data_IF_135111574689
#
_entry.id   IF_135111574689
#
_cell.length_a   1.000
_cell.length_b   1.000
_cell.length_c   1.000
_cell.angle_alpha   90.00
_cell.angle_beta   90.00
_cell.angle_gamma   90.00
#
_symmetry.space_group_name_H-M   'P 1'
#
loop_
_entity.id
_entity.type
_entity.pdbx_description
1 polymer ?
#
# COMPACT_ATOMS: atom_id res chain seq x y z
N UNK A 1 36.89 9.55 -1.27
CA UNK A 1 35.70 8.93 -2.23
C UNK A 1 36.88 7.99 -3.62
N UNK A 2 36.35 6.61 -3.38
CA UNK A 2 36.91 5.79 -4.34
C UNK A 2 36.20 5.85 -5.32
N UNK A 3 36.63 5.89 -6.85
CA UNK A 3 35.32 5.57 -8.05
C UNK A 3 36.04 4.13 -8.24
N UNK A 4 35.33 3.70 -8.49
CA UNK A 4 35.18 1.90 -9.06
C UNK A 4 35.15 1.80 -10.61
N UNK A 5 36.44 1.83 -11.51
CA UNK A 5 36.18 1.91 -13.08
C UNK A 5 36.09 0.59 -13.22
N UNK A 6 34.70 0.16 -14.34
CA UNK A 6 34.82 -0.89 -15.03
C UNK A 6 35.27 -1.09 -15.87
N UNK A 7 35.83 -1.94 -16.87
CA UNK A 7 36.17 -2.31 -18.46
C UNK A 7 35.23 -1.71 -19.06
N UNK A 8 33.83 -2.11 -18.94
CA UNK A 8 32.90 -1.67 -19.72
C UNK A 8 31.39 -0.92 -19.18
N UNK A 9 31.60 -0.50 -18.69
CA UNK A 9 30.58 0.72 -17.73
C UNK A 9 29.23 0.85 -18.97
N UNK A 10 28.88 0.46 -20.25
CA UNK A 10 27.59 0.20 -20.53
C UNK A 10 26.85 -0.68 -20.23
N UNK A 11 27.96 -2.11 -19.52
CA UNK A 11 27.31 -3.32 -19.84
C UNK A 11 27.70 -3.67 -17.90
N UNK A 12 27.74 -2.56 -17.08
CA UNK A 12 27.71 -2.87 -15.78
C UNK A 12 26.94 -2.95 -15.23
N UNK A 13 25.31 -2.33 -15.17
CA UNK A 13 24.07 -2.95 -14.99
C UNK A 13 23.74 -4.51 -15.36
N UNK A 14 24.07 -4.70 -16.56
CA UNK A 14 23.22 -5.39 -17.19
C UNK A 14 24.25 -6.99 -16.47
N UNK A 15 25.92 -6.73 -16.13
CA UNK A 15 26.23 -7.85 -15.68
C UNK A 15 26.22 -7.76 -14.30
N UNK A 16 25.87 -6.72 -13.41
CA UNK A 16 25.69 -6.69 -12.16
C UNK A 16 23.63 -7.60 -11.88
N UNK A 17 23.28 -7.14 -12.84
CA UNK A 17 21.73 -8.17 -12.84
C UNK A 17 21.76 -9.72 -12.57
N UNK A 18 22.51 -9.54 -13.90
CA UNK A 18 23.13 -11.30 -14.07
C UNK A 18 24.05 -12.15 -12.83
N UNK A 19 24.74 -11.28 -12.80
CA UNK A 19 25.99 -11.74 -11.58
C UNK A 19 24.92 -12.05 -9.92
N UNK A 20 23.57 -11.13 -9.82
CA UNK A 20 22.65 -11.59 -8.92
C UNK A 20 21.70 -12.35 -8.97
N UNK A 21 21.27 -12.64 -10.05
CA UNK A 21 20.50 -13.69 -10.80
C UNK A 21 21.17 -14.94 -10.67
N UNK A 22 22.74 -14.65 -10.87
CA UNK A 22 23.21 -16.41 -10.98
C UNK A 22 23.93 -17.09 -9.66
N UNK A 23 24.14 -15.99 -9.09
CA UNK A 23 24.07 -16.01 -7.25
C UNK A 23 22.71 -16.55 -6.65
N UNK A 24 21.87 -15.72 -6.91
CA UNK A 24 20.43 -16.63 -6.22
C UNK A 24 19.91 -17.42 -7.01
N UNK A 25 20.32 -18.77 -8.35
CA UNK A 25 19.81 -19.73 -8.45
C UNK A 25 21.03 -20.90 -7.96
N UNK A 26 22.52 -20.09 -7.96
CA UNK A 26 23.26 -21.51 -7.85
C UNK A 26 23.53 -21.92 -6.31
N UNK A 27 23.13 -20.54 -5.29
CA UNK A 27 23.90 -20.55 -3.66
C UNK A 27 22.55 -20.03 -3.05
N UNK A 28 21.70 -20.07 -3.57
CA UNK A 28 20.22 -19.60 -2.90
C UNK A 28 20.50 -18.21 -2.18
N UNK A 29 21.38 -17.47 -2.45
CA UNK A 29 22.24 -16.11 -1.61
C UNK A 29 21.39 -14.90 -2.49
N UNK A 30 20.52 -13.90 -1.84
CA UNK A 30 20.01 -12.75 -2.35
C UNK A 30 21.28 -11.80 -2.06
N UNK A 31 21.85 -11.29 -3.06
CA UNK A 31 22.90 -10.16 -2.70
C UNK A 31 22.63 -8.74 -2.20
N UNK A 32 21.24 -8.44 -2.28
CA UNK A 32 20.61 -7.57 -1.53
C UNK A 32 19.58 -8.17 -0.52
N UNK A 33 19.74 -8.70 0.56
CA UNK A 33 18.70 -8.87 1.63
C UNK A 33 17.57 -7.91 1.71
N UNK A 34 17.35 -6.66 1.70
CA UNK A 34 16.54 -5.87 1.63
C UNK A 34 16.44 -4.72 0.60
N UNK A 35 15.81 -3.84 0.68
CA UNK A 35 15.60 -2.17 -0.56
C UNK A 35 15.21 -1.52 0.06
N UNK A 36 15.74 -0.15 -0.43
CA UNK A 36 14.66 1.17 0.12
C UNK A 36 14.56 2.37 -1.04
N UNK A 37 13.34 2.34 -0.44
CA UNK A 37 12.52 3.35 -1.20
C UNK A 37 13.28 4.70 -1.54
N UNK A 38 12.85 5.26 -2.58
CA UNK A 38 13.58 6.82 -2.79
C UNK A 38 12.66 8.08 -2.35
N UNK A 39 11.31 7.73 -2.37
CA UNK A 39 10.28 8.33 -1.83
C UNK A 39 8.96 7.55 -0.81
N UNK A 40 8.12 8.05 -0.15
CA UNK A 40 7.13 7.45 0.72
C UNK A 40 5.74 6.78 0.04
N UNK A 41 5.49 5.77 0.14
CA UNK A 41 4.48 5.34 -0.58
C UNK A 41 3.06 5.25 0.44
N UNK A 42 1.81 5.37 0.49
CA UNK A 42 1.10 5.35 1.85
C UNK A 42 -0.48 4.87 0.89
N UNK A 43 -1.36 4.68 1.14
CA UNK A 43 -2.77 4.55 1.25
C UNK A 43 -3.60 5.96 1.67
N UNK A 44 -4.95 6.20 0.97
CA UNK A 44 -5.61 7.16 1.90
C UNK A 44 -7.11 6.51 2.23
N UNK A 45 -6.87 6.40 3.96
CA UNK A 45 -7.98 5.90 4.97
C UNK A 45 -9.00 6.63 5.50
N UNK A 46 -9.95 6.49 5.86
CA UNK A 46 -10.63 6.63 7.43
C UNK A 46 -9.78 6.35 8.34
N UNK A 47 -9.47 6.72 9.68
CA UNK A 47 -9.34 6.63 10.97
C UNK A 47 -10.00 7.00 11.96
N UNK A 48 -10.02 6.33 12.76
CA UNK A 48 -11.10 6.44 14.30
C UNK A 48 -10.11 7.65 14.52
N UNK A 49 -11.22 8.60 15.17
CA UNK A 49 -10.91 10.08 15.58
C UNK A 49 -10.10 9.73 16.97
N UNK A 50 -8.91 10.03 16.93
CA UNK A 50 -8.27 9.93 18.27
C UNK A 50 -7.67 11.69 18.61
N UNK A 51 -8.06 12.16 19.92
CA UNK A 51 -7.97 12.88 19.85
C UNK A 51 -6.29 14.28 19.99
N UNK A 52 -5.42 13.16 20.34
CA UNK A 52 -4.09 13.50 20.14
C UNK A 52 -3.42 13.95 19.04
N UNK A 53 -4.33 13.30 17.97
CA UNK A 53 -3.10 12.66 17.10
C UNK A 53 -3.82 13.31 15.50
N UNK A 54 -5.34 13.89 15.86
CA UNK A 54 -6.21 14.22 14.70
C UNK A 54 -6.79 15.65 14.78
N UNK A 55 -5.94 16.34 15.69
CA UNK A 55 -6.40 17.69 15.91
C UNK A 55 -6.06 19.02 14.63
N UNK A 56 -7.60 19.60 14.43
CA UNK A 56 -7.65 20.01 13.30
C UNK A 56 -7.74 19.88 11.91
N UNK A 57 -8.22 18.06 12.32
CA UNK A 57 -8.08 17.58 10.96
C UNK A 57 -9.38 17.17 10.72
N UNK A 58 -10.12 16.74 9.16
CA UNK A 58 -11.55 16.73 8.75
C UNK A 58 -12.30 15.60 9.85
N UNK A 59 -13.31 15.51 10.54
CA UNK A 59 -14.00 14.60 10.82
C UNK A 59 -15.62 14.23 10.71
N UNK A 60 -15.65 13.01 10.52
CA UNK A 60 -16.57 12.70 10.31
C UNK A 60 -17.29 11.99 11.00
N UNK A 61 -18.98 11.83 11.64
CA UNK A 61 -19.62 11.07 12.31
C UNK A 61 -19.83 9.80 11.24
N UNK A 62 -19.47 8.60 11.54
CA UNK A 62 -19.98 7.52 10.69
C UNK A 62 -21.67 6.68 11.36
N UNK A 63 -22.32 6.99 10.10
CA UNK A 63 -23.82 6.62 11.01
C UNK A 63 -23.83 5.08 10.91
N UNK A 64 -22.92 4.52 10.47
CA UNK A 64 -22.89 3.07 10.80
C UNK A 64 -22.69 2.73 12.21
N UNK A 65 -21.89 3.36 13.12
CA UNK A 65 -21.09 2.82 14.38
C UNK A 65 -20.95 3.69 14.79
N UNK A 66 -21.75 5.08 14.70
CA UNK A 66 -21.63 5.85 15.72
C UNK A 66 -20.59 6.76 16.02
N UNK A 67 -19.10 6.25 15.36
CA UNK A 67 -17.82 6.56 15.96
C UNK A 67 -17.06 7.87 15.08
N UNK A 68 -16.64 8.59 15.46
CA UNK A 68 -16.31 9.50 14.52
C UNK A 68 -14.93 9.43 14.28
N UNK A 69 -14.25 9.80 12.75
CA UNK A 69 -13.62 9.16 12.03
C UNK A 69 -12.79 10.59 11.40
N UNK A 70 -11.91 10.43 11.92
CA UNK A 70 -10.75 11.74 10.92
C UNK A 70 -10.79 11.05 9.30
N UNK A 71 -11.13 11.82 8.26
CA UNK A 71 -11.26 11.87 6.86
C UNK A 71 -10.09 12.01 6.56
N UNK A 72 -9.68 11.49 5.22
CA UNK A 72 -8.89 11.66 4.68
C UNK A 72 -7.46 11.69 5.11
N UNK A 73 -6.95 10.48 5.98
CA UNK A 73 -5.92 10.09 6.51
C UNK A 73 -4.64 9.22 5.55
N UNK A 74 -3.19 10.16 5.82
CA UNK A 74 -2.65 9.05 4.95
C UNK A 74 -1.80 7.99 5.67
N UNK A 75 -2.01 6.59 5.58
CA UNK A 75 -1.76 5.37 6.30
C UNK A 75 -0.67 5.34 5.47
N UNK A 76 1.12 5.58 6.05
CA UNK A 76 2.20 5.15 5.28
C UNK A 76 2.67 4.03 5.40
N UNK A 77 2.94 3.41 4.09
CA UNK A 77 3.00 2.21 3.90
C UNK A 77 5.03 1.35 3.67
N UNK A 78 5.17 2.25 2.89
CA UNK A 78 6.47 2.47 2.65
C UNK A 78 6.90 3.71 3.18
N UNK A 79 8.13 3.78 3.43
CA UNK A 79 8.55 5.14 4.31
C UNK A 79 9.94 5.07 3.70
N UNK A 80 10.34 6.53 3.03
CA UNK A 80 11.95 6.66 2.24
C UNK A 80 13.02 6.72 3.22
N UNK A 81 13.98 6.00 2.86
CA UNK A 81 15.66 6.23 4.00
C UNK A 81 14.95 5.42 5.14
N UNK A 82 16.14 4.32 5.48
CA UNK A 82 16.70 3.99 6.51
C UNK A 82 15.15 3.05 6.82
N UNK A 83 14.54 2.44 6.49
CA UNK A 83 13.12 1.68 6.56
C UNK A 83 13.59 0.70 5.26
N UNK A 84 14.17 -0.18 5.49
CA UNK A 84 14.44 -1.08 4.58
C UNK A 84 13.25 -2.14 3.97
N UNK A 85 13.23 -2.54 2.97
CA UNK A 85 11.92 -3.14 3.02
C UNK A 85 12.43 -4.77 2.42
N UNK A 86 12.45 -5.61 3.18
CA UNK A 86 12.60 -7.13 2.81
C UNK A 86 12.19 -7.80 1.46
N UNK A 87 13.08 -8.78 0.79
CA UNK A 87 12.74 -9.03 -0.50
C UNK A 87 11.09 -9.98 -0.28
N UNK A 88 11.19 -10.58 0.92
CA UNK A 88 10.13 -11.20 1.16
C UNK A 88 8.37 -10.04 0.82
N UNK A 89 8.66 -9.05 0.97
CA UNK A 89 7.60 -7.71 1.28
C UNK A 89 7.24 -7.83 2.84
N UNK A 90 6.28 -7.33 2.86
CA UNK A 90 5.38 -6.82 4.18
C UNK A 90 3.71 -6.96 3.99
N UNK A 91 3.02 -7.37 4.97
CA UNK A 91 1.58 -7.39 4.62
C UNK A 91 1.10 -6.52 5.83
N UNK A 92 0.22 -5.53 5.19
CA UNK A 92 -0.55 -4.52 6.51
C UNK A 92 -2.22 -4.81 6.03
N UNK A 93 -2.87 -5.55 7.25
CA UNK A 93 -4.08 -5.29 7.24
C UNK A 93 -5.04 -3.91 6.94
N UNK A 94 -6.18 -4.15 5.93
CA UNK A 94 -7.15 -2.64 5.71
C UNK A 94 -8.72 -3.22 5.88
N UNK A 95 -9.37 -2.39 6.61
CA UNK A 95 -10.78 -2.71 6.66
C UNK A 95 -11.58 -2.02 6.09
N UNK A 96 -12.44 -2.17 5.68
CA UNK A 96 -13.60 -1.65 4.54
C UNK A 96 -14.87 -1.86 5.15
N UNK A 97 -16.13 -0.81 5.02
CA UNK A 97 -16.63 -0.96 5.92
C UNK A 97 -18.04 -0.73 4.32
N UNK A 98 -19.01 -1.26 4.34
CA UNK A 98 -19.77 -1.50 3.43
C UNK A 98 -21.31 -1.29 4.01
N UNK A 99 -22.16 -0.63 3.69
CA UNK A 99 -23.58 -0.64 3.74
C UNK A 99 -24.53 -1.97 2.89
N UNK A 100 -25.38 -2.47 3.60
CA UNK A 100 -26.23 -3.67 3.65
C UNK A 100 -26.65 -3.05 1.95
N UNK A 101 -26.35 -4.06 1.03
CA UNK A 101 -26.94 -3.48 -0.24
C UNK A 101 -25.93 -3.36 -1.42
N UNK A 102 -24.53 -2.65 -1.05
CA UNK A 102 -23.12 -1.92 -1.70
C UNK A 102 -22.10 -3.24 -1.49
N UNK A 103 -22.62 -4.27 -0.93
CA UNK A 103 -21.17 -5.27 -0.21
C UNK A 103 -20.64 -5.59 -1.96
N UNK A 104 -20.78 -5.59 -3.54
CA UNK A 104 -20.64 -5.63 -4.34
C UNK A 104 -19.72 -4.73 -5.20
N UNK A 105 -20.34 -3.34 -4.76
CA UNK A 105 -19.65 -2.32 -5.35
C UNK A 105 -18.28 -2.26 -5.28
N UNK A 106 -17.26 -1.84 -6.48
CA UNK A 106 -15.52 -1.74 -6.36
C UNK A 106 -15.31 -0.56 -5.08
N UNK A 107 -14.38 -0.81 -4.56
CA UNK A 107 -14.19 -0.06 -3.62
C UNK A 107 -13.00 0.80 -4.43
N UNK A 108 -13.22 2.32 -4.28
CA UNK A 108 -12.18 2.80 -5.14
C UNK A 108 -11.06 3.01 -3.45
N UNK A 109 -9.55 3.31 -3.59
CA UNK A 109 -8.55 3.20 -3.23
C UNK A 109 -7.55 4.24 -3.49
N UNK A 110 -7.09 5.46 -3.08
CA UNK A 110 -6.15 6.18 -3.60
C UNK A 110 -4.72 5.74 -2.84
N UNK A 111 -3.77 5.77 -4.04
CA UNK A 111 -2.13 5.34 -3.50
C UNK A 111 -1.42 6.85 -3.63
N UNK A 112 -0.88 7.42 -2.45
CA UNK A 112 -0.26 8.49 -2.49
C UNK A 112 1.20 8.21 -2.59
N UNK A 113 1.95 9.55 -2.62
CA UNK A 113 3.32 9.33 -2.35
C UNK A 113 3.79 10.50 -1.84
N UNK A 114 4.72 10.79 -1.08
CA UNK A 114 5.48 11.62 -0.66
C UNK A 114 6.95 12.02 -0.71
N UNK A 115 7.60 12.76 -1.12
CA UNK A 115 9.17 13.13 -1.47
C UNK A 115 9.63 13.56 -0.01
N UNK A 116 9.10 14.12 0.87
CA UNK A 116 9.25 14.68 2.33
C UNK A 116 10.05 13.81 2.93
N UNK A 117 10.93 13.66 4.63
CA UNK A 117 11.69 12.78 5.09
C UNK A 117 10.94 12.31 6.16
N UNK A 118 10.80 11.18 6.69
CA UNK A 118 10.13 10.41 7.37
C UNK A 118 9.14 11.12 8.98
N UNK A 119 10.45 12.34 9.24
CA UNK A 119 9.74 13.23 10.29
C UNK A 119 9.05 14.28 10.07
N UNK A 120 8.55 14.49 8.19
CA UNK A 120 7.64 15.72 7.81
C UNK A 120 6.52 14.51 6.91
N UNK A 121 6.08 13.63 7.42
CA UNK A 121 5.55 12.95 6.36
C UNK A 121 3.93 13.31 6.77
N UNK A 122 3.47 14.13 5.79
CA UNK A 122 2.16 14.56 5.89
C UNK A 122 1.21 13.23 6.61
N UNK A 123 0.18 13.43 7.30
CA UNK A 123 -0.95 12.88 8.53
C UNK A 123 -2.04 12.08 7.42
N UNK A 124 -2.16 13.52 6.53
CA UNK A 124 -3.57 14.06 6.17
C UNK A 124 -3.63 14.44 4.60
N UNK A 125 -4.36 13.93 3.69
CA UNK A 125 -4.30 14.65 2.49
C UNK A 125 -4.58 16.57 2.45
N UNK A 126 -4.64 17.04 3.52
CA UNK A 126 -4.59 18.27 3.96
C UNK A 126 -3.97 19.01 4.69
N UNK A 127 -2.79 18.27 4.59
CA UNK A 127 -1.16 18.85 4.82
C UNK A 127 -0.32 18.61 3.18
N UNK A 128 0.43 19.29 2.86
CA UNK A 128 1.05 19.66 1.50
C UNK A 128 2.21 19.08 1.69
N UNK A 129 2.92 18.23 0.44
CA UNK A 129 3.82 17.43 0.22
C UNK A 129 2.85 15.83 -0.02
N UNK A 130 1.61 15.13 -0.46
CA UNK A 130 0.76 14.57 -0.48
C UNK A 130 0.77 15.05 -2.22
N UNK A 131 1.40 13.59 -3.06
CA UNK A 131 0.97 13.43 -4.88
C UNK A 131 -0.07 12.08 -4.56
N UNK A 132 -1.06 12.58 -5.39
CA UNK A 132 -1.76 11.24 -5.85
C UNK A 132 -1.16 10.36 -6.97
N UNK A 133 -0.79 9.34 -6.48
CA UNK A 133 -0.15 8.11 -7.62
C UNK A 133 -1.20 8.07 -8.65
N UNK A 134 -2.13 6.96 -8.13
CA UNK A 134 -2.96 5.86 -8.69
C UNK A 134 -4.06 6.07 -8.05
N UNK A 135 -5.83 5.35 -8.28
CA UNK A 135 -6.74 5.44 -8.18
C UNK A 135 -7.17 4.07 -8.26
N UNK A 136 -7.32 2.77 -7.26
CA UNK A 136 -7.27 1.61 -7.48
C UNK A 136 -8.61 0.98 -7.33
N UNK A 137 -9.50 0.36 -8.33
CA UNK A 137 -10.81 -0.04 -7.63
C UNK A 137 -11.06 -1.32 -7.24
N UNK A 138 -10.73 -1.57 -6.22
CA UNK A 138 -11.06 -3.11 -5.40
C UNK A 138 -12.18 -3.92 -5.23
N UNK A 139 -12.62 -5.13 -5.95
CA UNK A 139 -14.05 -5.47 -5.88
C UNK A 139 -13.36 -6.46 -4.71
N UNK A 140 -14.17 -6.35 -3.58
CA UNK A 140 -14.43 -7.37 -2.19
C UNK A 140 -15.35 -8.74 -2.76
N UNK A 141 -15.48 -8.96 -4.26
CA UNK A 141 -16.20 -10.24 -4.12
C UNK A 141 -15.86 -11.70 -3.52
N UNK A 142 -14.87 -11.82 -3.52
CA UNK A 142 -14.08 -12.89 -2.72
C UNK A 142 -13.37 -12.78 -1.79
N UNK A 143 -13.60 -11.26 -1.00
CA UNK A 143 -13.18 -11.54 0.47
C UNK A 143 -14.05 -11.52 1.36
N UNK A 144 -13.18 -12.48 2.33
CA UNK A 144 -14.46 -13.13 3.80
C UNK A 144 -15.26 -11.87 4.13
N UNK A 145 -16.52 -11.64 4.09
CA UNK A 145 -17.07 -10.70 4.58
C UNK A 145 -17.90 -10.78 5.98
N UNK A 146 -17.93 -10.02 7.37
CA UNK A 146 -18.93 -10.26 8.11
C UNK A 146 -19.66 -9.19 8.50
N UNK A 147 -21.03 -9.77 9.05
CA UNK A 147 -21.86 -8.86 8.78
C UNK A 147 -21.94 -8.42 10.41
N UNK A 148 -22.15 -7.38 10.11
CA UNK A 148 -21.94 -6.68 12.09
C UNK A 148 -23.85 -6.38 12.55
N UNK A 149 -23.80 -6.10 13.74
CA UNK A 149 -25.05 -5.99 14.62
C UNK A 149 -25.91 -6.42 13.26
N UNK A 150 -26.40 -7.70 13.71
CA UNK A 150 -27.18 -8.82 12.75
C UNK A 150 -28.49 -9.13 13.80
N UNK A 151 -27.63 -9.00 14.88
CA UNK A 151 -29.14 -9.30 15.57
C UNK A 151 -30.34 -8.13 15.64
N UNK A 152 -31.48 -8.87 16.17
CA UNK A 152 -32.93 -7.60 15.96
C UNK A 152 -32.68 -6.62 17.48
N UNK A 153 -31.97 -6.91 18.55
CA UNK A 153 -31.95 -6.13 19.45
C UNK A 153 -30.47 -5.51 19.01
N UNK A 154 -30.47 -5.15 18.27
CA UNK A 154 -28.72 -4.21 17.70
C UNK A 154 -29.50 -3.22 18.08
N UNK A 155 -29.28 -2.15 18.78
CA UNK A 155 -29.54 -0.84 18.26
C UNK A 155 -28.94 0.17 17.35
N UNK A 156 -27.73 -0.71 16.73
CA UNK A 156 -26.88 0.34 15.62
C UNK A 156 -27.41 -0.80 14.22
N UNK A 157 -27.02 0.21 13.22
CA UNK A 157 -27.17 -0.26 11.75
C UNK A 157 -26.57 -1.31 11.56
N UNK A 158 -27.24 -2.58 10.87
CA UNK A 158 -26.18 -2.97 10.06
C UNK A 158 -25.24 -2.83 9.35
N UNK A 159 -24.65 -3.50 9.27
CA UNK A 159 -23.01 -3.05 8.50
C UNK A 159 -22.28 -4.19 7.63
N UNK A 160 -21.72 -4.37 6.68
CA UNK A 160 -20.52 -5.73 5.78
C UNK A 160 -19.45 -5.10 6.51
N UNK A 161 -18.58 -5.87 7.16
CA UNK A 161 -17.10 -5.75 7.16
C UNK A 161 -16.19 -6.31 6.35
N UNK A 162 -15.37 -6.01 5.74
CA UNK A 162 -14.41 -6.74 4.63
C UNK A 162 -12.85 -6.22 5.54
N UNK A 163 -12.13 -7.17 5.56
CA UNK A 163 -10.76 -7.31 5.91
C UNK A 163 -10.02 -8.17 5.11
N UNK A 164 -9.07 -7.06 4.32
CA UNK A 164 -8.17 -7.71 3.39
C UNK A 164 -6.81 -6.56 3.84
N UNK A 165 -6.00 -7.52 2.94
CA UNK A 165 -4.21 -7.33 3.28
C UNK A 165 -3.90 -6.85 2.02
N UNK A 166 -2.79 -5.91 2.30
CA UNK A 166 -2.38 -5.09 1.70
C UNK A 166 -0.57 -5.56 1.52
N UNK A 167 -0.36 -6.28 0.04
CA UNK A 167 1.07 -6.41 0.75
C UNK A 167 2.26 -5.94 -0.41
N UNK A 168 3.17 -5.45 0.58
CA UNK A 168 4.09 -4.60 -0.42
C UNK A 168 5.45 -5.41 -0.73
N UNK A 169 6.18 -5.51 -2.25
CA UNK A 169 7.31 -6.23 -2.73
C UNK A 169 8.13 -5.36 -2.98
N UNK A 170 9.53 -5.26 -3.21
CA UNK A 170 10.77 -4.97 -3.96
C UNK A 170 10.74 -6.20 -4.91
N UNK A 171 10.31 -6.14 -6.38
CA UNK A 171 10.87 -7.00 -6.92
C UNK A 171 11.81 -6.42 -7.50
N UNK A 172 12.63 -7.45 -7.65
CA UNK A 172 14.46 -7.83 -8.80
C UNK A 172 14.48 -6.83 -9.88
N UNK A 173 13.62 -7.45 -10.44
CA UNK A 173 13.31 -6.58 -12.02
C UNK A 173 12.52 -4.96 -11.95
N UNK A 174 11.60 -4.45 -10.98
CA UNK A 174 10.73 -3.32 -10.99
C UNK A 174 10.92 -3.24 -9.59
N UNK A 175 11.06 -1.84 -9.32
CA UNK A 175 11.04 -0.92 -8.28
C UNK A 175 9.98 -1.05 -7.89
N UNK A 176 9.56 -1.81 -7.20
CA UNK A 176 8.11 -2.08 -6.00
C UNK A 176 6.88 -1.95 -6.91
N UNK A 177 6.00 -3.35 -6.42
CA UNK A 177 4.81 -3.15 -6.59
C UNK A 177 4.35 -3.21 -4.96
N UNK A 178 2.94 -2.75 -5.15
CA UNK A 178 2.20 -3.03 -3.82
C UNK A 178 0.93 -4.39 -4.99
N UNK A 179 0.86 -5.19 -3.93
CA UNK A 179 0.07 -6.15 -4.37
C UNK A 179 -0.90 -6.64 -3.05
N UNK A 180 -2.17 -6.48 -3.43
CA UNK A 180 -3.30 -6.94 -2.70
C UNK A 180 -2.89 -8.59 -2.21
N UNK A 181 -3.55 -9.28 -1.21
CA UNK A 181 -3.13 -10.12 -1.23
C UNK A 181 -4.67 -11.41 -1.31
N UNK A 182 -5.83 -10.25 -1.89
CA UNK A 182 -7.07 -10.30 -1.67
C UNK A 182 -7.72 -10.12 -3.25
N UNK A 183 -6.41 -9.65 -4.16
CA UNK A 183 -6.77 -9.01 -5.33
C UNK A 183 -5.96 -9.35 -6.30
N UNK A 184 -5.84 -9.85 -7.63
CA UNK A 184 -5.09 -9.81 -8.67
C UNK A 184 -4.38 -8.25 -9.22
N UNK A 185 -4.56 -7.58 -8.40
CA UNK A 185 -4.26 -6.09 -8.99
C UNK A 185 -2.55 -5.95 -8.45
N UNK A 186 -1.77 -5.99 -9.12
CA UNK A 186 -0.31 -5.67 -9.17
C UNK A 186 0.03 -4.03 -9.73
N UNK A 187 0.29 -3.18 -8.43
CA UNK A 187 0.50 -1.55 -8.90
C UNK A 187 2.20 -2.00 -9.02
N UNK A 188 3.14 -1.20 -10.00
CA UNK A 188 4.35 -1.01 -10.01
C UNK A 188 4.42 0.40 -10.29
N UNK A 189 5.27 0.68 -9.20
CA UNK A 189 5.93 2.53 -9.68
C UNK A 189 6.45 2.71 -10.81
N UNK A 190 6.94 1.66 -11.61
CA UNK A 190 7.63 2.42 -12.86
C UNK A 190 6.36 2.43 -14.14
N UNK A 191 6.59 3.09 -14.25
CA UNK A 191 5.37 4.16 -15.02
C UNK A 191 4.25 3.96 -14.40
N UNK A 192 3.28 5.41 -15.21
CA UNK A 192 1.89 5.78 -15.02
C UNK A 192 1.09 4.01 -15.16
N UNK A 193 0.37 3.90 -14.87
CA UNK A 193 -1.11 3.72 -15.20
C UNK A 193 -0.53 2.35 -16.40
N UNK A 194 -0.11 1.51 -15.84
CA UNK A 194 -0.17 -0.18 -16.97
C UNK A 194 -1.01 -0.68 -16.51
N UNK A 195 -1.91 -1.37 -17.43
CA UNK A 195 -3.02 -1.97 -17.09
C UNK A 195 -2.75 -3.47 -16.24
N UNK A 196 -4.37 -3.89 -16.15
CA UNK A 196 -3.85 -5.01 -15.30
C UNK A 196 -4.08 -6.36 -16.41
N UNK A 197 -3.07 -6.95 -16.51
CA UNK A 197 -2.72 -8.03 -17.02
C UNK A 197 -2.83 -8.95 -16.06
N UNK A 198 -4.13 -9.69 -15.72
CA UNK A 198 -4.06 -10.97 -14.54
C UNK A 198 -3.66 -12.47 -15.39
N UNK A 199 -2.31 -12.37 -15.55
CA UNK A 199 -2.45 -14.15 -15.90
C UNK A 199 -2.88 -14.86 -14.97
N UNK A 200 -3.77 -15.26 -15.52
CA UNK A 200 -4.56 -16.76 -14.93
C UNK A 200 -3.35 -17.87 -14.76
N UNK A 201 -3.18 -18.24 -13.85
CA UNK A 201 -2.69 -20.08 -14.03
C UNK A 201 -3.47 -21.16 -14.05
#
# INVERSE_FOLDING_TARGET
>A
MQVLLADEPQLVVVHGLVLDRIQQIRYGVVTFGSRCSPVSYGIICDQIYDPEKHIGESVRLDSRDKQMYAVDQVDWLVIQVGHPIPNTGFTKEFQYKADPGRESEPQKVHVVMSILPPDKLPKSMRQKGVQLVCSLDILTEDVEKKLKNRHWYSIKPAFWRTIFDVKVFSWLRRPYSILSSSFDGVFSSDYGALGMDAEIN
#
